data_IF_993071960801
#
_entry.id   IF_993071960801
#
_cell.length_a   1.000
_cell.length_b   1.000
_cell.length_c   1.000
_cell.angle_alpha   90.00
_cell.angle_beta   90.00
_cell.angle_gamma   90.00
#
_symmetry.space_group_name_H-M   'P 1'
#
loop_
_entity.id
_entity.type
_entity.pdbx_description
1 polymer ?
#
# COMPACT_ATOMS: atom_id res chain seq x y z
N UNK A 1 3.95 29.90 17.11
CA UNK A 1 4.94 29.40 17.53
C UNK A 1 5.20 29.51 16.14
N UNK A 2 7.10 30.01 16.40
CA UNK A 2 8.25 29.85 15.54
C UNK A 2 8.45 28.72 15.56
N UNK A 3 9.11 27.87 14.32
CA UNK A 3 9.68 26.73 14.99
C UNK A 3 11.40 27.05 15.46
N UNK A 4 11.31 25.93 16.20
CA UNK A 4 12.64 26.45 16.75
C UNK A 4 13.86 26.52 15.70
N UNK A 5 15.17 27.38 15.54
CA UNK A 5 15.59 27.07 14.51
C UNK A 5 16.65 25.61 14.43
N UNK A 6 16.63 25.20 15.27
CA UNK A 6 17.34 24.03 15.25
C UNK A 6 16.55 23.12 14.77
N UNK A 7 15.29 22.76 14.79
CA UNK A 7 14.37 21.68 14.33
C UNK A 7 14.94 20.92 13.12
N UNK A 8 15.15 21.76 11.98
CA UNK A 8 15.83 20.67 10.96
C UNK A 8 17.20 19.58 11.23
N UNK A 9 17.59 20.09 11.93
CA UNK A 9 18.84 19.03 12.59
C UNK A 9 18.42 18.10 13.16
N UNK A 10 17.33 18.73 14.24
CA UNK A 10 17.04 17.82 15.01
C UNK A 10 15.87 16.69 14.60
N UNK A 11 15.49 16.63 13.46
CA UNK A 11 14.94 15.94 12.65
C UNK A 11 15.09 15.04 11.68
N UNK A 12 16.43 15.51 11.36
CA UNK A 12 17.74 14.64 10.37
C UNK A 12 18.42 13.66 11.53
N UNK A 13 18.63 13.99 12.59
CA UNK A 13 18.94 13.29 13.86
C UNK A 13 18.10 12.24 14.04
N UNK A 14 16.38 12.75 14.28
CA UNK A 14 15.44 11.30 14.68
C UNK A 14 15.15 10.64 14.09
N UNK A 15 15.71 10.52 12.46
CA UNK A 15 15.40 9.83 11.37
C UNK A 15 16.82 8.85 11.32
N UNK A 16 17.99 9.55 11.54
CA UNK A 16 19.15 8.55 11.12
C UNK A 16 18.76 7.53 12.77
N UNK A 17 18.72 8.27 13.45
CA UNK A 17 18.02 7.21 14.92
C UNK A 17 17.25 5.76 14.56
N UNK A 18 16.11 6.14 14.22
CA UNK A 18 15.37 5.34 13.75
C UNK A 18 15.63 4.45 12.51
N UNK A 19 16.08 4.87 11.65
CA UNK A 19 16.94 4.01 10.58
C UNK A 19 17.84 3.32 11.21
N UNK A 20 19.00 3.63 12.33
CA UNK A 20 19.42 2.53 12.84
C UNK A 20 19.03 2.32 13.46
N UNK A 21 18.06 2.03 14.34
CA UNK A 21 17.11 1.36 15.02
C UNK A 21 16.73 -0.10 14.29
N UNK A 22 16.02 0.37 13.10
CA UNK A 22 15.42 -0.56 12.27
C UNK A 22 16.27 -1.87 11.74
N UNK A 23 17.33 -0.63 11.29
CA UNK A 23 18.20 -1.75 10.79
C UNK A 23 18.77 -3.21 11.88
N UNK A 24 18.99 -2.67 12.59
CA UNK A 24 19.43 -3.49 14.25
C UNK A 24 18.20 -4.66 14.46
N UNK A 25 16.80 -3.80 13.92
CA UNK A 25 15.34 -4.91 14.05
C UNK A 25 15.89 -6.55 13.19
N UNK A 26 16.03 -5.69 12.07
CA UNK A 26 16.26 -6.65 10.83
C UNK A 26 17.78 -7.70 11.13
N UNK A 27 18.89 -6.80 11.45
CA UNK A 27 19.91 -7.93 11.23
C UNK A 27 19.54 -8.83 12.78
N UNK A 28 19.19 -8.50 13.95
CA UNK A 28 18.57 -9.43 15.04
C UNK A 28 17.70 -10.33 14.32
N UNK A 29 16.92 -10.28 13.39
CA UNK A 29 15.61 -11.19 12.52
C UNK A 29 16.70 -12.02 12.24
N UNK A 30 16.88 -11.95 11.19
CA UNK A 30 18.54 -12.86 10.05
C UNK A 30 19.11 -13.39 11.42
N UNK A 31 19.71 -13.35 12.19
CA UNK A 31 19.88 -13.96 13.23
C UNK A 31 19.72 -14.49 13.94
N UNK A 32 18.43 -14.51 14.42
CA UNK A 32 17.28 -15.67 15.15
C UNK A 32 16.72 -16.33 14.78
N UNK A 33 17.24 -17.80 15.39
CA UNK A 33 16.82 -19.07 15.10
C UNK A 33 16.04 -19.45 15.06
N UNK A 34 14.87 -18.12 15.96
CA UNK A 34 13.61 -18.58 17.03
C UNK A 34 12.61 -18.29 15.45
N UNK A 35 11.70 -19.53 15.90
CA UNK A 35 10.29 -19.77 15.33
C UNK A 35 8.79 -18.94 15.38
N UNK A 36 9.23 -17.65 15.78
CA UNK A 36 8.53 -16.58 16.20
C UNK A 36 8.44 -15.47 15.24
N UNK A 37 8.47 -15.76 13.83
CA UNK A 37 8.95 -15.08 12.44
C UNK A 37 7.18 -14.69 11.94
N UNK A 38 5.90 -14.92 12.91
CA UNK A 38 4.77 -14.18 12.70
C UNK A 38 4.70 -13.12 13.61
N UNK A 39 5.43 -12.62 14.73
CA UNK A 39 5.28 -11.58 15.38
C UNK A 39 5.61 -9.84 14.71
N UNK A 40 5.69 -10.18 13.43
CA UNK A 40 6.34 -8.96 12.17
C UNK A 40 7.67 -8.83 12.10
N UNK A 41 7.51 -8.29 10.69
CA UNK A 41 8.93 -8.06 10.03
C UNK A 41 9.22 -7.13 10.60
N UNK A 42 10.52 -6.52 10.75
CA UNK A 42 11.18 -5.25 11.08
C UNK A 42 10.97 -4.52 9.86
N UNK A 43 10.42 -3.36 9.54
CA UNK A 43 10.24 -2.93 7.87
C UNK A 43 10.13 -1.51 8.29
N UNK A 44 9.98 -0.77 7.11
CA UNK A 44 9.88 0.61 7.72
C UNK A 44 8.61 1.41 8.05
N UNK A 45 7.84 0.69 8.52
CA UNK A 45 6.53 1.54 9.06
C UNK A 45 6.76 2.71 9.79
N UNK A 46 7.59 2.73 10.84
CA UNK A 46 7.66 4.02 11.45
C UNK A 46 8.04 5.23 10.77
N UNK A 47 9.16 5.02 9.65
CA UNK A 47 9.74 5.93 8.86
C UNK A 47 8.31 6.74 8.08
N UNK A 48 8.03 5.35 7.38
CA UNK A 48 6.51 5.79 6.77
C UNK A 48 5.63 6.71 6.87
N UNK A 49 5.29 6.44 8.42
CA UNK A 49 3.77 7.28 9.37
C UNK A 49 4.74 8.31 9.33
N UNK A 50 6.00 8.96 10.09
CA UNK A 50 6.82 9.99 10.02
C UNK A 50 6.51 10.74 8.33
N UNK A 51 7.30 10.31 7.53
CA UNK A 51 6.99 11.07 6.48
C UNK A 51 5.62 11.67 5.63
N UNK A 52 4.47 10.46 5.75
CA UNK A 52 3.13 11.12 5.88
C UNK A 52 2.61 11.59 6.45
N UNK A 53 2.78 11.94 7.84
CA UNK A 53 2.64 12.86 8.47
C UNK A 53 3.23 14.56 8.59
N UNK A 54 4.61 14.57 7.89
CA UNK A 54 5.25 15.38 7.19
C UNK A 54 4.64 15.88 5.70
N UNK A 55 3.68 15.09 5.30
CA UNK A 55 3.17 15.18 3.61
C UNK A 55 4.38 15.01 2.86
N UNK A 56 5.26 14.41 3.20
CA UNK A 56 6.64 14.18 2.47
C UNK A 56 6.65 12.53 1.52
N UNK A 57 5.46 12.57 0.54
CA UNK A 57 5.33 11.14 0.12
C UNK A 57 5.88 10.66 -0.76
N UNK A 58 7.04 11.48 -1.30
CA UNK A 58 8.06 11.01 -2.17
C UNK A 58 9.38 10.24 -1.55
N UNK A 59 9.24 10.96 0.16
CA UNK A 59 10.70 9.94 0.62
C UNK A 59 9.56 8.85 1.55
N UNK A 60 8.19 9.11 1.55
CA UNK A 60 7.56 7.80 2.37
C UNK A 60 7.28 6.77 1.24
N UNK A 61 7.20 7.13 -0.41
CA UNK A 61 7.51 6.24 -0.86
C UNK A 61 8.57 5.33 -1.07
N UNK A 62 9.23 6.29 -1.09
CA UNK A 62 10.99 5.41 -1.05
C UNK A 62 11.38 4.62 0.11
N UNK A 63 11.15 5.01 1.14
CA UNK A 63 11.35 4.27 2.26
C UNK A 63 10.65 2.63 2.52
N UNK A 64 9.01 3.40 2.19
CA UNK A 64 7.86 1.54 1.69
C UNK A 64 8.74 0.90 1.07
N UNK A 65 9.09 1.21 -0.73
CA UNK A 65 9.63 0.81 -1.23
C UNK A 65 10.96 -0.37 -0.85
N UNK A 66 11.88 0.82 -0.05
CA UNK A 66 13.12 0.24 0.09
C UNK A 66 13.14 -1.03 0.99
N UNK A 67 11.96 -0.82 2.53
CA UNK A 67 12.35 -1.58 3.53
C UNK A 67 10.87 -2.07 3.56
N UNK A 68 9.93 -2.21 2.92
CA UNK A 68 8.97 -2.64 3.47
C UNK A 68 7.98 -1.67 4.15
N UNK A 69 6.31 -2.00 4.45
CA UNK A 69 6.26 -1.10 5.19
C UNK A 69 4.08 -2.02 5.45
N UNK A 70 3.95 -1.76 6.29
CA UNK A 70 2.13 -2.63 7.06
C UNK A 70 1.40 -2.40 5.48
N UNK A 71 0.33 -2.93 5.35
CA UNK A 71 -0.72 -3.12 4.29
C UNK A 71 -1.15 -2.17 4.02
N UNK A 72 -1.44 -1.76 5.81
CA UNK A 72 -2.35 0.00 6.11
C UNK A 72 -1.66 1.34 5.86
N UNK A 73 0.06 1.32 6.09
CA UNK A 73 0.54 2.07 5.46
C UNK A 73 0.74 2.48 3.73
N UNK A 74 0.74 1.13 3.04
CA UNK A 74 0.73 1.49 1.89
C UNK A 74 -0.10 1.60 1.16
N UNK A 75 -1.32 1.33 1.35
CA UNK A 75 -2.53 1.74 1.07
C UNK A 75 -2.49 4.04 1.43
N UNK A 76 -2.25 3.95 2.18
CA UNK A 76 -1.86 5.20 2.62
C UNK A 76 -1.10 6.03 1.60
N UNK A 77 0.21 5.24 1.76
CA UNK A 77 1.56 6.00 0.50
C UNK A 77 0.69 6.20 -0.98
N UNK A 78 0.13 4.83 -1.35
CA UNK A 78 -0.29 5.03 -2.61
C UNK A 78 -1.95 5.83 -3.11
N UNK A 79 -2.32 5.81 -2.28
CA UNK A 79 -3.00 7.24 -2.29
C UNK A 79 -3.00 8.63 -2.31
N UNK A 80 -1.78 9.08 -1.47
CA UNK A 80 -0.88 10.00 -1.20
C UNK A 80 -0.22 10.48 -2.77
N UNK A 81 0.16 9.38 -3.53
CA UNK A 81 0.77 9.61 -4.80
C UNK A 81 -0.27 9.49 -5.88
N UNK A 82 -1.53 9.31 -5.57
CA UNK A 82 -2.92 8.85 -6.80
C UNK A 82 -2.71 10.32 -7.48
N UNK A 83 -1.75 11.61 -7.04
CA UNK A 83 -2.52 13.03 -7.80
C UNK A 83 -1.12 12.94 -8.62
N UNK A 84 0.42 12.80 -8.39
CA UNK A 84 1.29 13.04 -8.50
C UNK A 84 1.98 11.81 -9.68
N UNK A 85 1.42 10.94 -8.92
CA UNK A 85 2.29 9.38 -9.87
C UNK A 85 1.32 8.21 -9.75
N UNK A 86 0.05 8.60 -10.05
CA UNK A 86 -0.93 7.51 -10.42
C UNK A 86 -0.85 6.07 -10.78
N UNK A 87 0.32 6.24 -11.72
CA UNK A 87 1.15 4.70 -11.94
C UNK A 87 1.76 3.89 -10.90
N UNK A 88 1.90 4.47 -9.82
CA UNK A 88 2.67 3.96 -8.88
C UNK A 88 1.59 3.32 -7.84
N UNK A 89 0.41 4.10 -7.90
CA UNK A 89 -0.45 3.66 -6.86
C UNK A 89 -1.33 2.00 -7.53
N UNK A 90 -1.44 2.24 -8.55
CA UNK A 90 -1.87 1.25 -9.09
C UNK A 90 -1.34 -0.50 -8.60
N UNK A 91 -0.11 -0.69 -9.15
CA UNK A 91 -0.04 -1.52 -8.49
C UNK A 91 -0.20 -2.36 -7.09
N UNK A 92 0.11 -1.46 -6.27
CA UNK A 92 -0.15 -1.29 -4.89
C UNK A 92 -1.65 -1.98 -4.55
N UNK A 93 -2.97 -1.48 -5.13
CA UNK A 93 -3.68 -1.45 -4.81
C UNK A 93 -4.31 -2.92 -5.44
N UNK A 94 -3.68 -3.32 -6.90
CA UNK A 94 -3.58 -4.50 -6.75
C UNK A 94 -3.15 -5.88 -6.15
N UNK A 95 -2.11 -5.74 -5.61
CA UNK A 95 -1.74 -6.24 -4.25
C UNK A 95 -2.43 -6.31 -3.10
N UNK A 96 -2.93 -5.11 -2.58
CA UNK A 96 -4.37 -5.60 -1.65
C UNK A 96 -5.20 -6.20 -2.01
N UNK A 97 -5.55 -6.09 -3.42
CA UNK A 97 -7.58 -6.76 -3.72
C UNK A 97 -7.08 -8.50 -3.49
N UNK A 98 -5.99 -9.03 -3.56
CA UNK A 98 -5.51 -10.42 -3.56
C UNK A 98 -6.00 -11.02 -2.23
N UNK A 99 -5.55 -10.66 -0.94
CA UNK A 99 -5.36 -10.93 0.58
C UNK A 99 -6.92 -10.49 1.02
N UNK A 100 -7.67 -9.32 0.47
CA UNK A 100 -8.73 -8.81 1.10
C UNK A 100 -10.13 -10.47 0.30
N UNK A 101 -10.14 -10.49 -1.31
CA UNK A 101 -10.93 -11.68 -1.39
C UNK A 101 -11.20 -12.93 -0.86
N UNK A 102 -9.57 -13.08 -0.10
CA UNK A 102 -9.50 -14.58 0.18
C UNK A 102 -10.30 -14.59 1.53
N UNK A 103 -10.71 -13.08 2.49
CA UNK A 103 -11.53 -13.85 3.40
C UNK A 103 -13.05 -13.65 3.29
N UNK A 104 -13.57 -13.97 1.81
CA UNK A 104 -14.77 -14.05 1.63
C UNK A 104 -15.99 -13.79 2.37
N UNK A 105 -15.75 -12.60 2.62
CA UNK A 105 -17.15 -11.87 3.09
C UNK A 105 -17.46 -10.73 2.54
N UNK A 106 -18.77 -10.52 2.64
CA UNK A 106 -19.16 -9.17 1.81
C UNK A 106 -18.68 -8.55 2.25
N UNK A 107 -18.21 -7.45 3.39
CA UNK A 107 -17.56 -6.33 3.75
C UNK A 107 -16.13 -6.44 2.86
N UNK A 108 -15.21 -7.41 2.95
CA UNK A 108 -14.22 -7.63 2.15
C UNK A 108 -14.43 -7.15 0.43
N UNK A 109 -15.83 -7.98 0.12
CA UNK A 109 -16.19 -7.56 -1.24
C UNK A 109 -16.61 -6.44 -1.61
N UNK A 110 -16.90 -5.49 -0.64
CA UNK A 110 -16.97 -4.20 -0.39
C UNK A 110 -15.66 -3.59 -0.68
N UNK A 111 -15.03 -3.95 0.26
CA UNK A 111 -13.38 -3.05 -0.29
C UNK A 111 -12.57 -3.36 -1.06
N UNK A 112 -12.75 -4.57 -1.59
CA UNK A 112 -11.94 -5.02 -3.06
C UNK A 112 -13.05 -3.93 -4.22
N UNK A 113 -14.14 -4.02 -3.84
CA UNK A 113 -15.28 -2.78 -5.34
C UNK A 113 -14.06 -1.54 -4.90
N UNK A 114 -14.12 -0.85 -3.93
CA UNK A 114 -13.27 0.50 -3.66
C UNK A 114 -12.03 0.49 -4.33
N UNK A 115 -11.29 -0.44 -3.79
CA UNK A 115 -9.64 -0.64 -4.69
C UNK A 115 -9.81 -0.75 -6.11
N UNK A 116 -10.98 -1.01 -6.72
CA UNK A 116 -11.28 -1.12 -8.02
C UNK A 116 -11.74 -0.28 -8.84
N UNK A 117 -12.52 0.30 -8.18
CA UNK A 117 -13.25 2.03 -8.63
C UNK A 117 -11.72 2.95 -8.84
N UNK A 118 -10.76 2.98 -7.59
CA UNK A 118 -9.41 3.71 -7.23
C UNK A 118 -8.37 3.16 -8.56
N UNK A 119 -8.39 1.92 -9.17
CA UNK A 119 -7.79 1.29 -10.26
C UNK A 119 -8.15 2.21 -11.36
N UNK A 120 -9.39 1.85 -11.42
CA UNK A 120 -10.07 1.88 -13.02
C UNK A 120 -10.05 3.64 -13.17
N UNK A 121 -10.19 4.42 -12.31
CA UNK A 121 -10.00 6.09 -12.27
C UNK A 121 -8.24 6.17 -12.76
N UNK A 122 -7.59 5.82 -12.06
CA UNK A 122 -5.99 5.73 -12.14
C UNK A 122 -5.68 6.07 -13.00
N UNK A 123 -6.26 4.20 -13.81
CA UNK A 123 -5.72 3.89 -15.11
C UNK A 123 -5.93 4.97 -16.20
N UNK A 124 -8.01 5.33 -15.83
CA UNK A 124 -8.13 6.38 -16.92
C UNK A 124 -7.37 7.22 -16.97
N UNK A 125 -7.16 8.38 -16.42
CA UNK A 125 -6.09 9.35 -16.23
C UNK A 125 -4.78 8.78 -16.49
N UNK A 126 -4.34 7.76 -16.77
CA UNK A 126 -2.88 7.47 -17.58
C UNK A 126 -3.32 6.71 -18.90
N UNK A 127 -4.93 6.93 -19.44
CA UNK A 127 -5.00 6.25 -20.90
C UNK A 127 -5.00 4.84 -20.93
N UNK A 128 -5.09 3.98 -20.11
CA UNK A 128 -4.65 2.76 -19.58
C UNK A 128 -5.99 1.74 -18.95
N UNK A 129 -6.81 2.25 -19.88
CA UNK A 129 -8.76 1.93 -19.45
C UNK A 129 -8.64 0.13 -19.70
N UNK A 130 -8.34 -0.13 -21.29
CA UNK A 130 -8.35 -1.62 -21.41
C UNK A 130 -7.25 -2.23 -21.07
N UNK A 131 -6.34 -2.30 -20.27
CA UNK A 131 -5.72 -3.00 -18.89
C UNK A 131 -6.12 -3.21 -18.00
N UNK A 132 -7.27 -2.09 -17.23
CA UNK A 132 -7.90 -2.21 -16.57
C UNK A 132 -9.34 -3.42 -16.68
N UNK A 133 -9.77 -3.42 -17.26
CA UNK A 133 -10.71 -4.23 -18.43
C UNK A 133 -10.11 -5.78 -18.75
N UNK A 134 -8.52 -5.61 -19.06
CA UNK A 134 -8.44 -7.25 -18.91
C UNK A 134 -7.92 -7.97 -17.44
N UNK A 135 -7.52 -6.66 -16.54
CA UNK A 135 -7.32 -6.97 -15.17
C UNK A 135 -8.95 -7.68 -14.86
N UNK A 136 -9.88 -6.64 -14.51
CA UNK A 136 -11.21 -7.32 -14.50
C UNK A 136 -11.30 -8.67 -15.13
N UNK A 137 -11.38 -8.60 -16.54
CA UNK A 137 -11.78 -10.07 -16.88
C UNK A 137 -10.73 -11.63 -16.27
N UNK A 138 -9.42 -11.36 -15.82
CA UNK A 138 -8.53 -12.06 -15.45
C UNK A 138 -9.27 -12.60 -13.73
N UNK A 139 -9.86 -11.50 -13.14
CA UNK A 139 -10.44 -11.51 -11.72
C UNK A 139 -11.73 -12.62 -12.14
N UNK A 140 -12.46 -12.22 -12.97
CA UNK A 140 -13.75 -12.73 -13.08
C UNK A 140 -13.38 -14.80 -13.13
N UNK A 141 -12.45 -14.74 -14.02
CA UNK A 141 -11.83 -16.08 -14.14
C UNK A 141 -11.25 -17.10 -13.01
N UNK A 142 -10.06 -16.10 -12.45
CA UNK A 142 -10.15 -16.54 -10.94
C UNK A 142 -10.64 -16.54 -9.95
N UNK A 143 -12.17 -15.87 -9.42
CA UNK A 143 -12.97 -15.51 -8.70
C UNK A 143 -14.22 -16.54 -8.69
N UNK A 144 -14.43 -17.04 -10.21
CA UNK A 144 -15.81 -17.05 -10.84
C UNK A 144 -16.94 -18.15 -9.98
N UNK A 145 -16.05 -18.89 -8.96
CA UNK A 145 -17.01 -19.31 -7.58
C UNK A 145 -17.66 -18.81 -6.41
N UNK A 146 -16.83 -17.69 -6.50
CA UNK A 146 -17.23 -16.45 -5.99
C UNK A 146 -18.90 -15.25 -6.05
N UNK A 147 -19.97 -16.02 -5.92
CA UNK A 147 -21.19 -15.43 -7.33
C UNK A 147 -21.23 -13.93 -6.29
N UNK A 148 -20.85 -13.58 -5.10
CA UNK A 148 -21.72 -12.34 -4.61
C UNK A 148 -20.06 -11.27 -5.00
N UNK A 149 -19.02 -11.65 -5.15
CA UNK A 149 -17.94 -10.69 -5.72
C UNK A 149 -18.20 -11.21 -7.75
N UNK A 150 -18.51 -11.71 -8.37
CA UNK A 150 -18.83 -11.91 -9.83
C UNK A 150 -20.17 -10.84 -9.91
N UNK A 151 -21.24 -10.79 -9.08
CA UNK A 151 -22.15 -10.00 -9.15
C UNK A 151 -21.14 -8.38 -8.81
N UNK A 152 -20.64 -7.88 -8.34
CA UNK A 152 -20.03 -7.24 -7.95
C UNK A 152 -18.82 -6.26 -9.00
N UNK A 153 -18.30 -7.16 -9.54
CA UNK A 153 -17.56 -6.97 -11.14
C UNK A 153 -18.74 -6.88 -12.13
N UNK A 154 -20.07 -7.04 -12.17
CA UNK A 154 -20.45 -6.83 -13.41
C UNK A 154 -21.18 -5.22 -13.51
N UNK A 155 -21.24 -4.76 -12.35
CA UNK A 155 -21.57 -3.21 -11.61
C UNK A 155 -20.05 -2.30 -12.54
N UNK A 156 -19.36 -3.24 -13.04
CA UNK A 156 -17.81 -1.72 -13.40
C UNK A 156 -17.99 -1.84 -15.08
N UNK A 157 -18.93 -2.81 -15.60
CA UNK A 157 -18.85 -2.92 -16.72
C UNK A 157 -19.99 -1.98 -17.50
N UNK A 158 -21.16 -1.48 -16.61
CA UNK A 158 -22.44 -0.56 -16.89
C UNK A 158 -22.35 0.92 -16.70
N UNK A 159 -20.85 1.30 -16.45
CA UNK A 159 -20.37 2.70 -16.03
C UNK A 159 -19.74 3.47 -16.90
#
# INVERSE_FOLDING_TARGET
MRPHSDWPGWRDKALANLRGVIEKEKQQEKTSKNHWHWLGHADNSRLVEVFLWEKRYDEAWQEASAGGCSSGLWLRVAAAREEKHPGDAVPIYKEMIAPILKQANNAAYAEAAKLLHKIRELMGRLDRVTEFDDYLAALRVEYKRKRNFIKLLEGFETS
#
